data_IF_129084465242
#
_entry.id   IF_129084465242
#
_cell.length_a   1.000
_cell.length_b   1.000
_cell.length_c   1.000
_cell.angle_alpha   90.00
_cell.angle_beta   90.00
_cell.angle_gamma   90.00
#
_symmetry.space_group_name_H-M   'P 1'
#
loop_
_entity.id
_entity.type
_entity.pdbx_description
1 polymer ?
#
# COMPACT_ATOMS: atom_id res chain seq x y z
N UNK A 1 29.53 -9.75 -7.54
CA UNK A 1 30.02 -8.10 -7.86
C UNK A 1 28.59 -7.65 -7.35
N UNK A 2 28.14 -7.20 -5.96
CA UNK A 2 27.30 -6.27 -5.57
C UNK A 2 27.10 -4.87 -6.49
N UNK A 3 26.31 -5.13 -6.92
CA UNK A 3 25.34 -3.68 -7.75
C UNK A 3 25.18 -2.86 -6.61
N UNK A 4 25.61 -1.51 -5.89
CA UNK A 4 25.13 -0.46 -5.15
C UNK A 4 23.86 -0.46 -4.96
N UNK A 5 23.05 -1.47 -3.62
CA UNK A 5 21.89 -1.20 -3.83
C UNK A 5 21.42 0.02 -2.73
N UNK A 6 20.37 1.30 -3.24
CA UNK A 6 19.88 2.30 -2.31
C UNK A 6 19.13 1.93 -1.90
N UNK A 7 19.09 1.40 -0.66
CA UNK A 7 18.14 1.01 0.41
C UNK A 7 18.52 1.77 1.43
N UNK A 8 17.55 2.83 1.86
CA UNK A 8 17.95 3.29 3.04
C UNK A 8 16.76 3.25 4.50
N UNK A 9 17.48 2.55 5.08
CA UNK A 9 16.22 2.73 6.59
C UNK A 9 16.86 3.26 7.18
N UNK A 10 16.54 3.86 7.75
CA UNK A 10 15.99 5.13 9.23
C UNK A 10 16.12 4.47 10.75
N UNK A 11 16.27 5.09 11.16
CA UNK A 11 16.82 4.45 12.93
C UNK A 11 15.48 3.84 13.29
N UNK A 12 15.45 2.76 14.04
CA UNK A 12 14.54 1.56 14.80
C UNK A 12 13.49 1.15 13.71
N UNK A 13 14.18 0.89 12.70
CA UNK A 13 13.18 0.12 11.35
C UNK A 13 13.49 -1.32 11.67
N UNK A 14 12.51 -2.15 11.27
CA UNK A 14 12.34 -3.28 11.98
C UNK A 14 12.65 -4.48 10.58
N UNK A 15 13.03 -5.02 10.35
CA UNK A 15 12.98 -6.05 9.07
C UNK A 15 12.37 -7.36 9.78
N UNK A 16 11.72 -7.96 9.60
CA UNK A 16 11.22 -9.45 10.23
C UNK A 16 11.39 -10.63 9.29
N UNK A 17 11.72 -11.93 10.01
CA UNK A 17 12.43 -12.80 9.03
C UNK A 17 11.43 -13.51 7.73
N UNK A 18 12.02 -13.66 6.27
CA UNK A 18 11.07 -13.88 5.19
C UNK A 18 10.80 -12.49 4.56
N UNK A 19 10.58 -11.02 5.07
CA UNK A 19 10.57 -10.14 4.55
C UNK A 19 11.60 -10.00 3.35
N UNK A 20 11.07 -9.69 2.52
CA UNK A 20 11.73 -9.40 1.03
C UNK A 20 11.69 -8.00 0.30
N UNK A 21 12.92 -7.49 0.83
CA UNK A 21 13.25 -5.87 -0.05
C UNK A 21 14.39 -6.03 -0.77
N UNK A 22 13.65 -5.38 -2.30
CA UNK A 22 13.70 -5.54 -3.68
C UNK A 22 13.77 -7.32 -4.19
N UNK A 23 12.98 -7.65 -4.88
CA UNK A 23 13.33 -8.53 -6.21
C UNK A 23 13.67 -7.84 -7.37
N UNK A 24 14.48 -9.01 -8.22
CA UNK A 24 15.26 -8.58 -9.00
C UNK A 24 14.48 -9.56 -10.34
N UNK A 25 13.64 -9.04 -10.52
CA UNK A 25 13.44 -9.64 -11.91
C UNK A 25 13.93 -9.45 -13.57
N UNK A 26 15.03 -9.37 -14.28
CA UNK A 26 15.90 -8.68 -15.62
C UNK A 26 17.39 -8.91 -14.75
N UNK A 27 17.70 -8.42 -16.16
CA UNK A 27 19.02 -7.98 -16.51
C UNK A 27 19.14 -6.61 -17.06
N UNK A 28 19.75 -5.62 -16.12
CA UNK A 28 19.62 -4.61 -16.20
C UNK A 28 20.41 -3.37 -14.81
N UNK A 29 20.93 -2.15 -15.35
CA UNK A 29 21.50 -1.60 -14.13
C UNK A 29 20.11 -0.67 -13.55
N UNK A 30 19.77 -1.12 -12.15
CA UNK A 30 18.38 -0.44 -11.77
C UNK A 30 19.22 0.20 -10.46
N UNK A 31 18.74 1.41 -10.36
CA UNK A 31 18.93 1.97 -9.35
C UNK A 31 17.67 1.65 -8.61
N UNK A 32 18.22 0.57 -7.29
CA UNK A 32 17.05 0.75 -6.65
C UNK A 32 16.62 1.49 -5.61
N UNK A 33 15.40 1.88 -5.39
CA UNK A 33 15.14 3.78 -4.25
C UNK A 33 14.00 3.24 -3.49
N UNK A 34 14.66 2.34 -2.36
CA UNK A 34 13.70 2.37 -1.30
C UNK A 34 14.05 2.90 0.33
N UNK A 35 13.54 3.46 0.53
CA UNK A 35 13.25 4.54 1.64
C UNK A 35 12.17 4.13 2.76
N UNK A 36 12.45 3.58 4.30
CA UNK A 36 12.10 3.28 5.19
C UNK A 36 12.31 4.13 6.27
N UNK A 37 10.98 4.86 7.01
CA UNK A 37 11.42 6.17 7.66
C UNK A 37 11.00 5.22 8.77
N UNK A 38 12.04 6.25 10.53
CA UNK A 38 12.30 5.78 11.34
C UNK A 38 10.70 5.28 12.23
N UNK A 39 11.42 4.01 12.87
CA UNK A 39 10.14 3.08 13.79
C UNK A 39 9.26 2.44 12.92
N UNK A 40 9.77 2.27 11.50
CA UNK A 40 8.82 1.64 10.94
C UNK A 40 9.16 -0.13 10.91
N UNK A 41 8.38 -0.71 10.50
CA UNK A 41 7.83 -2.44 10.54
C UNK A 41 7.72 -3.34 9.58
N UNK A 42 8.40 -4.14 9.00
CA UNK A 42 7.72 -4.75 7.79
C UNK A 42 7.86 -6.03 8.53
N UNK A 43 6.52 -6.68 8.77
CA UNK A 43 6.26 -8.00 9.11
C UNK A 43 7.24 -9.01 7.78
N UNK A 44 6.97 -10.17 8.85
CA UNK A 44 7.41 -11.72 8.09
C UNK A 44 6.54 -11.80 6.20
N UNK A 45 6.93 -12.38 5.09
CA UNK A 45 6.39 -12.80 3.86
C UNK A 45 6.20 -11.51 3.41
N UNK A 46 6.26 -10.21 3.93
CA UNK A 46 5.55 -8.63 3.24
C UNK A 46 7.16 -8.35 2.48
N UNK A 47 6.23 -8.15 0.98
CA UNK A 47 7.49 -7.95 -0.18
C UNK A 47 7.47 -6.27 -0.68
N UNK A 48 8.81 -6.02 -0.73
CA UNK A 48 8.97 -4.69 -1.04
C UNK A 48 9.63 -4.42 -2.86
N UNK A 49 8.80 -4.29 -3.47
CA UNK A 49 9.57 -4.25 -4.98
C UNK A 49 9.62 -3.34 -5.94
N UNK A 50 10.53 -2.10 -5.28
CA UNK A 50 10.73 -1.23 -6.33
C UNK A 50 10.83 -1.08 -8.15
N UNK A 51 11.42 -2.21 -8.17
CA UNK A 51 11.36 -2.81 -9.63
C UNK A 51 12.50 -1.96 -10.17
N UNK A 52 11.59 -1.03 -11.41
CA UNK A 52 12.43 -0.15 -12.29
C UNK A 52 11.73 1.55 -11.05
N UNK A 53 11.10 1.54 -10.38
CA UNK A 53 10.88 2.60 -9.81
C UNK A 53 11.39 2.98 -8.54
N UNK A 54 10.58 3.50 -7.52
CA UNK A 54 11.07 3.55 -6.02
C UNK A 54 9.45 3.24 -4.97
N UNK A 55 10.06 2.79 -3.80
CA UNK A 55 9.11 2.98 -2.59
C UNK A 55 9.68 3.91 -1.84
N UNK A 56 8.78 4.80 -1.36
CA UNK A 56 9.19 5.47 -0.15
C UNK A 56 7.85 5.43 1.02
N UNK A 57 8.18 5.02 2.30
CA UNK A 57 7.61 4.62 3.28
C UNK A 57 8.19 5.39 4.32
N UNK A 58 7.16 6.46 5.05
CA UNK A 58 7.33 6.76 6.08
C UNK A 58 7.46 6.20 7.48
N UNK A 59 7.43 7.85 8.59
CA UNK A 59 7.89 7.32 10.06
C UNK A 59 6.76 6.26 10.58
N UNK A 60 7.16 5.59 11.45
CA UNK A 60 5.69 4.87 12.34
C UNK A 60 4.55 3.76 11.68
N UNK A 61 5.30 3.40 10.05
CA UNK A 61 4.42 2.62 9.66
C UNK A 61 4.55 1.10 9.67
N UNK A 62 3.41 0.44 9.53
CA UNK A 62 3.40 -1.18 9.77
C UNK A 62 2.73 -2.05 8.30
N UNK A 63 3.99 -2.60 7.79
CA UNK A 63 3.65 -3.35 6.37
C UNK A 63 3.40 -4.60 6.75
N UNK A 64 1.98 -5.10 7.21
CA UNK A 64 2.05 -6.50 7.55
C UNK A 64 2.28 -7.86 6.82
N UNK A 65 2.07 -8.80 7.15
CA UNK A 65 1.86 -10.18 6.99
C UNK A 65 2.03 -10.44 5.37
N UNK A 66 2.82 -11.05 4.37
CA UNK A 66 2.78 -11.35 2.98
C UNK A 66 1.95 -9.72 2.20
N UNK A 67 2.10 -8.82 2.79
CA UNK A 67 1.74 -7.56 2.06
C UNK A 67 2.59 -7.29 0.82
N UNK A 68 2.27 -6.86 -0.50
CA UNK A 68 2.96 -7.24 -1.72
C UNK A 68 2.87 -5.60 -2.40
N UNK A 69 3.80 -4.78 -2.60
CA UNK A 69 4.02 -3.37 -2.41
C UNK A 69 4.92 -3.29 -3.87
N UNK A 70 4.33 -3.27 -5.03
CA UNK A 70 5.16 -2.73 -6.19
C UNK A 70 5.17 -1.30 -5.92
N UNK A 71 6.81 -0.77 -6.86
CA UNK A 71 7.00 0.72 -7.16
C UNK A 71 7.03 0.97 -8.68
N UNK A 72 6.49 0.38 -9.36
CA UNK A 72 7.11 0.42 -11.26
C UNK A 72 6.85 2.55 -11.26
N UNK A 73 5.96 2.46 -11.05
CA UNK A 73 5.04 3.97 -11.35
C UNK A 73 5.56 4.65 -10.27
N UNK A 74 6.39 4.36 -8.90
CA UNK A 74 6.64 4.93 -7.92
C UNK A 74 5.23 4.76 -6.66
N UNK A 75 5.90 4.46 -5.35
CA UNK A 75 4.69 4.58 -4.61
C UNK A 75 5.33 5.29 -3.21
N UNK A 76 4.70 6.28 -2.60
CA UNK A 76 4.78 7.39 -1.80
C UNK A 76 3.61 6.84 -0.76
N UNK A 77 4.11 6.32 0.52
CA UNK A 77 3.61 6.16 1.65
C UNK A 77 3.82 6.98 3.00
N UNK A 78 2.88 7.95 2.86
CA UNK A 78 3.32 9.06 4.71
C UNK A 78 3.58 8.11 5.63
N UNK A 79 3.44 8.93 6.89
CA UNK A 79 3.84 8.65 8.62
C UNK A 79 2.51 7.76 8.41
N UNK A 80 2.87 7.28 10.06
CA UNK A 80 1.98 6.46 11.02
C UNK A 80 1.06 5.63 10.30
N UNK A 81 0.97 5.03 8.99
CA UNK A 81 -0.02 4.51 8.24
C UNK A 81 -0.14 2.73 8.68
N UNK A 82 -0.81 2.09 8.28
CA UNK A 82 -1.04 0.84 8.51
C UNK A 82 -1.78 -0.38 7.33
N UNK A 83 -0.26 -0.80 7.18
CA UNK A 83 -0.38 -1.58 5.67
C UNK A 83 -0.92 -3.20 6.35
N UNK A 84 -2.14 -3.47 6.10
CA UNK A 84 -2.63 -5.08 7.05
C UNK A 84 -2.22 -6.36 5.91
N UNK A 85 -2.56 -7.14 6.63
CA UNK A 85 -2.04 -8.75 5.96
C UNK A 85 -2.44 -8.65 4.27
N UNK A 86 -1.46 -9.17 3.56
CA UNK A 86 -1.80 -9.54 2.32
C UNK A 86 -2.51 -8.57 1.25
N UNK A 87 -2.20 -7.29 1.67
CA UNK A 87 -2.29 -6.53 0.58
C UNK A 87 -1.66 -6.32 -0.21
N UNK A 88 -2.11 -5.80 -1.45
CA UNK A 88 -1.95 -5.81 -2.76
C UNK A 88 -1.49 -3.94 -3.36
N UNK A 89 -0.38 -3.24 -3.07
CA UNK A 89 -0.14 -2.16 -3.92
C UNK A 89 0.73 -2.32 -5.40
N UNK A 90 -0.39 -1.88 -6.03
CA UNK A 90 0.54 -2.05 -7.53
C UNK A 90 0.56 -0.76 -8.41
N UNK A 91 0.45 0.13 -8.56
CA UNK A 91 1.09 1.16 -9.42
C UNK A 91 1.36 1.14 -10.88
N UNK A 92 0.92 0.29 -11.44
CA UNK A 92 1.44 -0.43 -12.85
C UNK A 92 0.10 -1.03 -13.67
N UNK A 93 -0.17 -0.47 -14.63
CA UNK A 93 -1.26 -1.28 -15.66
C UNK A 93 -0.75 -1.61 -16.81
N UNK A 94 -1.56 -3.12 -17.48
CA UNK A 94 -1.25 -3.29 -18.95
C UNK A 94 -1.58 -2.49 -19.60
N UNK A 95 -1.42 -2.24 -20.68
CA UNK A 95 -2.35 -1.47 -22.26
C UNK A 95 -3.31 -2.96 -22.70
N UNK A 96 -4.33 -2.75 -22.97
CA UNK A 96 -5.74 -3.72 -23.11
C UNK A 96 -6.25 -3.49 -24.37
N UNK A 97 -6.38 -1.78 -25.12
CA UNK A 97 -7.32 -1.47 -25.32
C UNK A 97 -7.43 -2.29 -27.01
N UNK A 98 -6.69 -2.69 -27.60
CA UNK A 98 -6.55 -2.84 -28.83
C UNK A 98 -6.80 -4.35 -28.62
N UNK A 99 -8.00 -5.09 -29.43
CA UNK A 99 -8.41 -6.25 -29.52
C UNK A 99 -7.62 -7.25 -30.22
N UNK A 100 -7.08 -7.24 -31.14
CA UNK A 100 -5.91 -7.66 -31.93
C UNK A 100 -4.50 -8.30 -31.33
N UNK A 101 -3.88 -6.66 -30.71
CA UNK A 101 -2.73 -6.59 -30.78
C UNK A 101 -3.05 -7.39 -29.52
N UNK A 102 -1.94 -8.52 -28.88
CA UNK A 102 -1.72 -9.57 -27.82
C UNK A 102 -1.27 -8.21 -26.49
N UNK A 103 -1.82 -8.56 -25.25
CA UNK A 103 -1.56 -7.84 -24.59
C UNK A 103 -0.17 -7.27 -23.84
N UNK A 104 1.15 -8.69 -23.56
CA UNK A 104 2.17 -8.23 -23.56
C UNK A 104 2.90 -7.71 -25.20
N UNK A 105 2.17 -7.11 -25.59
CA UNK A 105 2.60 -6.39 -27.27
C UNK A 105 2.55 -4.51 -26.80
N UNK A 106 1.61 -4.36 -25.86
CA UNK A 106 0.87 -3.03 -25.92
C UNK A 106 1.56 -2.41 -25.20
N UNK A 107 2.04 -2.99 -24.37
CA UNK A 107 3.24 -2.32 -22.93
C UNK A 107 2.29 -2.07 -21.58
N UNK A 108 2.42 -0.71 -20.81
CA UNK A 108 2.29 -1.01 -19.79
C UNK A 108 2.25 0.58 -19.33
N UNK A 109 1.30 1.19 -18.58
CA UNK A 109 1.35 2.16 -17.87
C UNK A 109 1.63 2.10 -16.16
N UNK A 110 2.24 3.28 -16.02
CA UNK A 110 2.77 3.33 -14.48
C UNK A 110 2.77 5.07 -13.85
N UNK A 111 1.38 5.07 -13.59
CA UNK A 111 1.30 6.93 -12.97
C UNK A 111 1.79 7.14 -11.71
N UNK A 112 1.39 5.53 -10.56
CA UNK A 112 2.00 5.91 -9.27
C UNK A 112 0.97 6.06 -8.62
N UNK A 113 1.58 5.64 -7.44
CA UNK A 113 0.34 5.64 -6.14
C UNK A 113 0.77 6.45 -4.73
N UNK A 114 -0.03 7.51 -4.34
CA UNK A 114 0.20 8.08 -3.11
C UNK A 114 -0.49 7.89 -1.89
N UNK A 115 -0.32 7.35 -0.87
CA UNK A 115 -1.00 7.29 0.68
C UNK A 115 -0.47 8.39 1.35
N UNK A 116 -1.34 9.30 1.77
CA UNK A 116 -1.67 10.01 2.86
C UNK A 116 -0.74 9.61 3.96
N UNK A 117 -0.67 10.55 5.37
CA UNK A 117 -0.18 10.25 6.81
C UNK A 117 -1.91 9.52 7.35
N UNK A 118 -1.53 8.93 8.25
CA UNK A 118 -2.54 8.11 9.16
C UNK A 118 -3.50 7.41 8.58
N UNK A 119 -3.64 6.35 7.56
CA UNK A 119 -3.87 5.52 6.58
C UNK A 119 -3.92 4.18 6.73
N UNK A 120 -4.87 3.97 7.43
CA UNK A 120 -5.48 2.20 7.49
C UNK A 120 -5.92 1.53 6.34
N UNK A 121 -5.46 0.50 5.95
CA UNK A 121 -5.28 -0.69 4.58
C UNK A 121 -5.95 -1.72 5.02
N UNK A 122 -6.96 -2.07 5.16
CA UNK A 122 -7.74 -3.41 5.84
C UNK A 122 -6.57 -4.79 5.37
N UNK A 123 -7.06 -5.51 5.71
CA UNK A 123 -6.73 -6.61 5.09
C UNK A 123 -6.84 -7.09 3.58
N UNK A 124 -6.02 -7.64 3.23
CA UNK A 124 -6.15 -8.18 1.01
C UNK A 124 -7.15 -7.17 0.60
N UNK A 125 -7.08 -5.45 0.85
CA UNK A 125 -7.11 -4.78 -0.44
C UNK A 125 -6.42 -4.79 -1.44
N UNK A 126 -6.77 -3.56 -2.51
CA UNK A 126 -6.30 -3.77 -3.81
C UNK A 126 -6.29 -2.37 -3.55
N UNK A 127 -5.19 -1.82 -4.36
CA UNK A 127 -4.83 -0.37 -4.14
C UNK A 127 -4.50 -0.04 -5.98
N UNK A 128 -5.00 0.05 -6.87
CA UNK A 128 -4.69 -0.04 -8.03
C UNK A 128 -3.66 1.29 -8.60
N UNK A 129 -3.23 1.44 -9.92
CA UNK A 129 -1.95 2.49 -10.27
C UNK A 129 -2.92 3.60 -10.27
N UNK A 130 -2.37 4.81 -10.13
CA UNK A 130 -2.61 6.16 -10.68
C UNK A 130 -3.72 7.29 -9.45
N UNK A 131 -4.16 5.91 -8.00
CA UNK A 131 -5.01 6.31 -6.90
C UNK A 131 -4.01 7.61 -6.31
N UNK A 132 -4.61 8.25 -5.58
CA UNK A 132 -3.93 8.87 -4.75
C UNK A 132 -4.99 8.75 -3.22
N UNK A 133 -4.79 8.24 -1.74
CA UNK A 133 -5.36 8.37 -0.92
C UNK A 133 -4.93 9.32 0.59
N UNK A 134 -6.25 9.84 0.33
CA UNK A 134 -5.66 11.29 1.08
C UNK A 134 -5.59 10.85 2.68
N UNK A 135 -5.18 12.00 3.90
CA UNK A 135 -4.54 11.59 5.08
C UNK A 135 -5.85 11.19 5.55
N UNK A 136 -5.27 9.89 6.70
CA UNK A 136 -6.42 9.53 7.80
C UNK A 136 -7.04 8.51 7.06
N UNK A 137 -7.51 8.24 5.80
CA UNK A 137 -8.57 7.78 5.12
C UNK A 137 -8.28 5.89 5.68
N UNK A 138 -9.73 5.20 5.81
CA UNK A 138 -9.61 4.00 6.17
C UNK A 138 -9.73 2.90 4.65
N UNK A 139 -9.94 2.25 4.43
CA UNK A 139 -10.22 0.87 3.34
C UNK A 139 -10.51 0.03 4.04
N UNK A 140 -11.40 -0.52 3.77
CA UNK A 140 -12.15 -1.24 4.24
C UNK A 140 -11.56 -2.98 3.99
N UNK A 141 -11.30 -4.23 4.66
CA UNK A 141 -10.34 -5.25 3.79
C UNK A 141 -11.58 -5.78 2.82
N UNK A 142 -10.50 -6.17 1.56
CA UNK A 142 -10.82 -6.85 0.53
C UNK A 142 -11.26 -5.41 -0.30
N UNK A 143 -11.19 -4.34 0.09
CA UNK A 143 -11.74 -3.46 -1.07
C UNK A 143 -10.75 -3.55 -2.11
N UNK A 144 -11.34 -2.99 -3.29
CA UNK A 144 -10.24 -2.84 -4.65
C UNK A 144 -10.54 -1.23 -4.71
N UNK A 145 -9.75 -0.25 -4.32
CA UNK A 145 -9.27 0.92 -4.54
C UNK A 145 -8.87 1.21 -6.31
N UNK A 146 -9.76 1.98 -6.98
CA UNK A 146 -9.75 2.26 -7.93
C UNK A 146 -9.90 3.39 -8.85
N UNK A 147 -9.78 4.63 -7.23
CA UNK A 147 -10.33 5.95 -7.62
C UNK A 147 -9.35 7.01 -6.45
N UNK A 148 -9.49 7.83 -6.53
CA UNK A 148 -8.88 8.28 -5.55
C UNK A 148 -10.02 8.65 -4.38
N UNK A 149 -9.24 8.63 -3.19
CA UNK A 149 -9.90 8.64 -1.64
C UNK A 149 -9.77 9.94 -1.00
N UNK A 150 -10.37 11.12 -0.92
CA UNK A 150 -10.23 11.89 0.17
C UNK A 150 -10.24 12.12 1.09
N UNK A 151 -9.30 13.28 2.48
CA UNK A 151 -8.79 12.88 3.60
C UNK A 151 -10.14 12.44 4.49
N UNK A 152 -9.79 11.68 5.46
CA UNK A 152 -10.57 11.28 6.46
C UNK A 152 -11.95 10.68 5.93
N UNK A 153 -11.52 9.74 4.74
CA UNK A 153 -13.08 8.79 4.14
C UNK A 153 -12.57 7.14 4.56
N UNK A 154 -13.96 6.70 4.69
CA UNK A 154 -14.10 5.41 5.14
C UNK A 154 -14.35 4.74 3.79
N UNK A 155 -14.13 3.95 3.15
CA UNK A 155 -14.08 3.24 1.72
C UNK A 155 -14.38 1.86 1.89
N UNK A 156 -15.32 1.43 1.24
CA UNK A 156 -15.35 -0.16 1.24
C UNK A 156 -15.70 -0.77 -0.04
N UNK A 157 -15.44 -1.64 -0.21
CA UNK A 157 -15.90 -2.96 -1.53
C UNK A 157 -15.24 -2.78 -3.00
N UNK A 158 -15.97 -3.47 -3.97
CA UNK A 158 -15.53 -4.19 -5.65
C UNK A 158 -16.03 -3.73 -6.09
N UNK A 159 -15.73 -2.19 -6.67
CA UNK A 159 -14.74 -1.14 -6.91
C UNK A 159 -15.10 -0.09 -5.23
N UNK A 160 -14.20 -0.12 -4.87
CA UNK A 160 -14.05 0.74 -3.78
C UNK A 160 -15.03 1.96 -3.51
N UNK A 161 -16.26 2.17 -2.68
CA UNK A 161 -17.00 3.40 -2.12
C UNK A 161 -16.67 4.13 -0.89
N UNK A 162 -16.41 5.19 -1.30
CA UNK A 162 -16.90 6.31 0.10
C UNK A 162 -18.28 6.05 1.07
N UNK A 163 -18.08 5.11 2.02
CA UNK A 163 -19.16 4.91 2.97
C UNK A 163 -19.68 6.19 3.90
N UNK A 164 -18.53 6.63 4.53
CA UNK A 164 -18.40 7.71 5.59
C UNK A 164 -17.23 8.01 6.03
N UNK A 165 -16.89 9.20 6.73
CA UNK A 165 -15.75 10.12 6.83
C UNK A 165 -15.66 9.75 8.28
N UNK A 166 -14.12 9.17 8.63
CA UNK A 166 -13.55 9.02 10.32
C UNK A 166 -13.89 10.32 10.96
N UNK A 167 -14.14 10.45 12.31
CA UNK A 167 -14.57 11.53 13.13
C UNK A 167 -16.43 11.48 13.07
N UNK A 168 -16.93 11.65 12.24
CA UNK A 168 -17.99 11.51 11.80
C UNK A 168 -19.07 10.16 12.37
N UNK A 169 -19.91 10.58 13.35
CA UNK A 169 -21.06 9.35 13.70
C UNK A 169 -21.23 8.86 12.75
N UNK A 170 -20.80 6.99 12.56
CA UNK A 170 -21.28 6.72 11.42
C UNK A 170 -22.94 6.37 12.04
N UNK A 171 -23.68 6.88 10.92
CA UNK A 171 -25.43 6.25 10.52
C UNK A 171 -25.19 4.90 10.96
N UNK A 172 -26.42 4.24 11.92
CA UNK A 172 -26.77 3.12 12.29
C UNK A 172 -27.10 2.05 11.14
N UNK A 173 -26.55 1.99 9.84
CA UNK A 173 -26.85 1.21 8.50
C UNK A 173 -25.59 0.21 8.37
N UNK A 174 -24.66 0.26 9.14
CA UNK A 174 -23.55 -0.54 8.91
C UNK A 174 -24.10 -1.59 10.05
N UNK A 175 -24.08 -3.10 10.00
CA UNK A 175 -24.54 -4.13 10.92
C UNK A 175 -23.24 -3.99 11.64
N UNK A 176 -23.80 -3.70 13.41
CA UNK A 176 -23.28 -3.73 14.30
C UNK A 176 -22.52 -4.90 14.37
N UNK A 177 -20.82 -5.44 13.68
CA UNK A 177 -20.45 -6.64 13.65
C UNK A 177 -19.42 -6.25 15.27
N UNK A 178 -20.10 -5.58 16.01
CA UNK A 178 -18.99 -5.39 16.93
C UNK A 178 -20.26 -4.91 17.83
N UNK A 179 -20.16 -5.99 18.92
CA UNK A 179 -21.29 -5.61 19.87
C UNK A 179 -21.07 -4.56 20.71
N UNK A 180 -21.80 -3.88 21.39
CA UNK A 180 -21.74 -2.68 22.05
C UNK A 180 -20.81 -1.90 23.43
N UNK A 181 -19.74 -3.01 23.65
CA UNK A 181 -19.09 -3.39 24.00
C UNK A 181 -16.98 -3.38 23.94
N UNK A 182 -16.84 -1.96 23.09
CA UNK A 182 -15.09 -2.04 22.65
C UNK A 182 -14.88 -1.78 24.02
N UNK A 183 -14.33 -2.52 24.66
CA UNK A 183 -12.96 -2.97 25.59
C UNK A 183 -11.54 -2.41 24.84
N UNK A 184 -11.49 -1.16 25.08
CA UNK A 184 -9.89 -0.97 24.52
C UNK A 184 -9.15 -1.14 25.46
N UNK A 185 -8.79 -2.28 24.76
CA UNK A 185 -7.08 -3.01 25.37
C UNK A 185 -5.94 -1.98 24.95
N UNK A 186 -5.56 -1.09 25.36
CA UNK A 186 -4.08 -0.77 25.22
C UNK A 186 -3.28 -1.60 25.30
N UNK A 187 -2.48 -1.88 24.31
CA UNK A 187 -1.57 -2.68 23.96
C UNK A 187 -0.41 -1.57 24.34
N UNK A 188 0.22 -2.13 25.47
CA UNK A 188 1.56 -1.21 26.27
C UNK A 188 2.82 -1.97 25.17
#
# INVERSE_FOLDING_TARGET
MYYGRKIRLARGVQIHDGAMLNYRSGRGPYSINLTIGDGSKVMPGARLIPQQGYIKIGKNCTIQYGALLYGVGGLEIGDDCRIAAYTVITPMNHVFEDPVIPIREQGETAVGIKIGRDVWIGANAKILDGVVIGDGAVIGAGSVVTRDLPPLSIAVGTPARVIGKRGSRMRESVPNCLGSEIKRTRLT
#
